data_IF_367884497527
#
_entry.id   IF_367884497527
#
_cell.length_a   1.000
_cell.length_b   1.000
_cell.length_c   1.000
_cell.angle_alpha   90.00
_cell.angle_beta   90.00
_cell.angle_gamma   90.00
#
_symmetry.space_group_name_H-M   'P 1'
#
loop_
_entity.id
_entity.type
_entity.pdbx_description
1 polymer ?
#
# COMPACT_ATOMS: atom_id res chain seq x y z
N UNK A 1 3.07 6.62 -12.11
CA UNK A 1 2.88 5.72 -10.68
C UNK A 1 3.29 6.57 -9.31
N UNK A 2 1.55 6.30 -8.91
CA UNK A 2 1.68 7.45 -7.27
C UNK A 2 2.77 6.05 -6.60
N UNK A 3 4.30 6.96 -6.16
CA UNK A 3 4.78 6.17 -5.10
C UNK A 3 4.24 5.92 -3.80
N UNK A 4 5.00 6.07 -2.64
CA UNK A 4 4.63 5.80 -1.38
C UNK A 4 4.76 6.78 -1.15
N UNK A 5 3.19 7.05 -0.10
CA UNK A 5 2.83 8.33 0.46
C UNK A 5 3.10 8.22 1.84
N UNK A 6 4.06 9.18 2.45
CA UNK A 6 3.90 9.99 3.96
C UNK A 6 2.81 10.25 4.72
N UNK A 7 1.97 10.26 4.77
CA UNK A 7 1.40 10.72 6.17
C UNK A 7 2.07 11.46 7.35
N UNK A 8 2.54 12.23 7.54
CA UNK A 8 3.47 13.17 8.25
C UNK A 8 2.28 13.81 9.38
N UNK A 9 2.32 13.12 10.85
CA UNK A 9 1.58 13.40 12.27
C UNK A 9 2.71 13.96 12.98
N UNK A 10 2.37 15.39 13.28
CA UNK A 10 2.84 15.59 14.98
C UNK A 10 1.84 15.35 15.95
N UNK A 11 3.06 14.72 17.00
CA UNK A 11 2.19 14.42 18.55
C UNK A 11 3.21 14.17 19.73
N UNK A 12 2.43 14.38 20.38
CA UNK A 12 3.32 14.28 21.91
C UNK A 12 3.46 12.97 22.98
N UNK A 13 2.48 12.77 22.62
CA UNK A 13 2.16 10.88 23.36
C UNK A 13 1.86 10.37 22.10
N UNK A 14 2.34 9.00 22.41
CA UNK A 14 1.77 7.71 21.32
C UNK A 14 0.20 7.58 20.84
N UNK A 15 -0.56 8.12 22.34
CA UNK A 15 -2.27 7.97 21.95
C UNK A 15 -2.87 9.46 21.03
N UNK A 16 -1.84 10.80 20.96
CA UNK A 16 -2.13 11.71 20.28
C UNK A 16 -1.59 11.21 19.03
N UNK A 17 -0.85 10.36 18.92
CA UNK A 17 -0.25 10.04 17.24
C UNK A 17 -1.39 9.00 17.05
N UNK A 18 -1.41 7.66 17.41
CA UNK A 18 -3.05 7.07 16.98
C UNK A 18 -4.51 8.33 16.26
N UNK A 19 -4.27 9.18 17.49
CA UNK A 19 -6.10 9.64 17.13
C UNK A 19 -5.22 10.78 15.92
N UNK A 20 -4.27 11.30 15.82
CA UNK A 20 -4.56 11.88 14.37
C UNK A 20 -4.03 11.30 13.14
N UNK A 21 -3.45 10.28 13.60
CA UNK A 21 -2.70 9.24 12.46
C UNK A 21 -4.30 8.84 11.46
N UNK A 22 -5.44 8.37 12.60
CA UNK A 22 -6.73 7.81 12.20
C UNK A 22 -7.26 9.32 11.89
N UNK A 23 -7.32 10.30 11.90
CA UNK A 23 -7.52 11.56 11.43
C UNK A 23 -6.97 11.64 10.32
N UNK A 24 -5.94 11.93 9.83
CA UNK A 24 -4.97 12.16 8.44
C UNK A 24 -5.23 10.87 7.60
N UNK A 25 -5.40 9.79 8.18
CA UNK A 25 -5.76 9.15 7.19
C UNK A 25 -7.42 8.75 7.15
N UNK A 26 -8.41 9.74 7.66
CA UNK A 26 -9.92 9.82 7.64
C UNK A 26 -10.03 8.45 7.97
N UNK A 27 -9.61 7.29 8.84
CA UNK A 27 -10.66 6.41 8.95
C UNK A 27 -10.02 6.20 10.52
N UNK A 28 -10.95 5.52 11.48
CA UNK A 28 -10.53 5.45 12.97
C UNK A 28 -9.67 4.13 12.90
N UNK A 29 -9.44 3.09 11.91
CA UNK A 29 -9.07 1.75 11.93
C UNK A 29 -8.12 1.26 11.50
N UNK A 30 -7.59 2.55 10.40
CA UNK A 30 -6.25 2.63 9.39
C UNK A 30 -4.84 3.40 10.02
N UNK A 31 -4.17 2.44 10.44
CA UNK A 31 -2.76 3.63 10.22
C UNK A 31 -1.90 3.44 8.57
N UNK A 32 -2.71 2.73 7.84
CA UNK A 32 -1.88 2.31 6.41
C UNK A 32 -2.77 1.80 5.83
N UNK A 33 -2.64 2.22 4.79
CA UNK A 33 -2.96 1.32 3.31
C UNK A 33 -2.60 0.75 2.54
N UNK A 34 -2.16 -0.14 1.82
CA UNK A 34 -1.43 -0.94 0.66
C UNK A 34 -3.18 -0.75 -0.50
N UNK A 35 -2.19 -0.13 -1.29
CA UNK A 35 -3.91 -0.07 -2.66
C UNK A 35 -2.80 -1.23 -4.06
N UNK A 36 -3.86 -1.59 -4.48
CA UNK A 36 -3.35 -2.17 -5.65
C UNK A 36 -4.26 -2.07 -7.19
N UNK A 37 -3.38 -1.70 -8.26
CA UNK A 37 -3.86 -1.77 -9.62
C UNK A 37 -3.75 -2.56 -10.52
N UNK A 38 -4.41 -3.25 -11.55
CA UNK A 38 -3.97 -3.87 -12.59
C UNK A 38 -4.69 -3.70 -13.32
N UNK A 39 -3.49 -3.37 -14.67
CA UNK A 39 -3.87 -2.78 -15.89
C UNK A 39 -3.69 -4.09 -16.84
N UNK A 40 -3.78 -4.17 -18.36
CA UNK A 40 -3.88 -4.98 -19.15
C UNK A 40 -3.33 -4.27 -20.65
N UNK A 41 -2.92 -5.04 -21.26
CA UNK A 41 -2.28 -4.66 -22.52
C UNK A 41 -2.66 -5.80 -23.53
N UNK A 42 -3.65 -5.53 -24.63
CA UNK A 42 -3.82 -6.89 -25.51
C UNK A 42 -2.99 -6.48 -26.88
N UNK A 43 -2.14 -7.36 -27.79
CA UNK A 43 -2.33 -7.72 -28.94
C UNK A 43 -3.10 -8.21 -30.13
N UNK A 44 -3.55 -8.42 -31.13
CA UNK A 44 -4.37 -8.89 -32.03
C UNK A 44 -3.71 -9.39 -32.68
N UNK A 45 -4.58 -10.81 -33.19
CA UNK A 45 -4.09 -11.07 -34.60
C UNK A 45 -5.00 -10.82 -35.85
N UNK A 46 -4.73 -11.59 -36.80
CA UNK A 46 -5.31 -11.16 -38.13
C UNK A 46 -7.04 -11.11 -38.09
N UNK A 47 -7.61 -12.08 -37.37
CA UNK A 47 -8.66 -12.50 -37.44
C UNK A 47 -9.24 -11.53 -36.31
N UNK A 48 -8.40 -10.60 -35.74
CA UNK A 48 -9.29 -9.84 -34.77
C UNK A 48 -9.13 -10.09 -32.86
N UNK A 49 -8.88 -11.25 -32.90
CA UNK A 49 -8.96 -12.41 -31.28
C UNK A 49 -7.40 -11.35 -30.83
N UNK A 50 -7.61 -11.89 -28.98
CA UNK A 50 -6.28 -11.83 -29.05
C UNK A 50 -5.33 -12.81 -29.22
N UNK A 51 -3.84 -12.21 -29.56
CA UNK A 51 -3.20 -13.23 -29.73
C UNK A 51 -1.72 -13.12 -28.74
N UNK A 52 -2.12 -12.12 -27.56
CA UNK A 52 -0.82 -11.95 -26.72
C UNK A 52 -2.05 -10.98 -25.56
N UNK A 53 -1.85 -11.41 -24.32
CA UNK A 53 -2.32 -10.37 -22.76
C UNK A 53 -1.06 -10.03 -22.14
N UNK A 54 -0.67 -9.40 -21.72
CA UNK A 54 0.36 -8.62 -20.63
C UNK A 54 -0.40 -8.43 -19.60
N UNK A 55 -0.69 -8.42 -18.13
CA UNK A 55 -1.37 -8.02 -17.47
C UNK A 55 0.49 -7.65 -16.46
N UNK A 56 -0.23 -6.24 -15.95
CA UNK A 56 0.74 -5.53 -15.27
C UNK A 56 -0.01 -4.96 -13.54
N UNK A 57 1.02 -5.58 -12.37
CA UNK A 57 0.55 -5.26 -11.02
C UNK A 57 0.96 -3.81 -10.50
N UNK A 58 0.67 -2.82 -10.03
CA UNK A 58 1.06 -1.50 -9.53
C UNK A 58 0.51 -1.29 -8.39
N UNK A 59 0.90 -1.49 -7.41
CA UNK A 59 1.21 -1.35 -5.18
C UNK A 59 1.43 0.23 -5.46
N UNK A 60 0.64 0.83 -4.39
CA UNK A 60 1.45 1.58 -3.24
C UNK A 60 1.11 1.53 -2.10
N UNK A 61 1.86 2.17 -1.19
CA UNK A 61 1.65 2.44 0.17
C UNK A 61 1.60 4.12 0.61
N UNK A 62 0.29 4.14 0.96
CA UNK A 62 -0.14 5.21 2.12
C UNK A 62 -0.30 4.94 3.45
N UNK A 63 1.03 5.39 4.32
CA UNK A 63 0.85 5.14 6.16
C UNK A 63 1.31 6.46 6.79
N UNK A 64 1.34 6.46 8.26
CA UNK A 64 1.82 7.38 8.77
C UNK A 64 2.60 7.13 9.09
N UNK A 65 3.36 8.44 9.53
CA UNK A 65 4.41 9.00 9.84
C UNK A 65 4.71 9.91 10.76
N UNK A 66 5.50 9.87 11.79
CA UNK A 66 5.89 10.91 12.82
C UNK A 66 6.47 11.87 12.71
N UNK A 67 6.16 13.20 12.49
CA UNK A 67 6.74 14.24 12.43
C UNK A 67 7.44 14.94 12.91
N UNK A 68 7.63 14.13 14.25
CA UNK A 68 8.05 15.09 15.17
C UNK A 68 6.82 15.93 16.58
N UNK A 69 7.60 15.89 17.69
CA UNK A 69 6.42 16.67 18.48
C UNK A 69 5.64 17.87 17.69
N UNK A 70 4.79 17.93 18.15
CA UNK A 70 3.59 18.91 18.01
C UNK A 70 3.59 19.98 19.17
N UNK A 71 4.01 20.35 20.17
CA UNK A 71 3.93 21.12 21.43
C UNK A 71 5.60 20.72 21.92
N UNK A 72 5.19 19.51 22.75
CA UNK A 72 6.46 19.27 24.01
C UNK A 72 6.91 17.64 23.36
N UNK A 73 8.30 17.81 23.39
CA UNK A 73 9.23 16.58 23.23
C UNK A 73 8.38 15.37 23.76
N UNK A 74 8.48 14.19 23.04
CA UNK A 74 7.40 13.39 23.90
C UNK A 74 8.53 12.60 24.84
N UNK A 75 8.38 11.99 26.26
CA UNK A 75 9.46 11.29 27.04
C UNK A 75 9.75 9.85 26.12
N UNK A 76 10.25 9.63 27.08
CA UNK A 76 11.54 8.37 26.14
C UNK A 76 10.35 7.33 26.00
N UNK A 77 9.29 6.94 27.03
CA UNK A 77 8.34 5.94 26.64
C UNK A 77 7.33 5.83 25.23
N UNK A 78 6.66 7.45 25.39
CA UNK A 78 5.97 7.58 24.55
C UNK A 78 6.96 7.80 22.71
N UNK A 79 8.39 8.33 23.07
CA UNK A 79 8.97 7.96 21.34
C UNK A 79 9.11 6.58 20.78
N UNK A 80 9.39 6.17 22.16
CA UNK A 80 9.69 4.31 22.17
C UNK A 80 8.42 3.52 21.34
N UNK A 81 7.22 3.78 21.98
CA UNK A 81 5.78 3.52 21.78
C UNK A 81 5.46 4.15 20.04
N UNK A 82 5.77 5.22 19.90
CA UNK A 82 5.45 5.54 18.68
C UNK A 82 6.13 5.23 17.66
N UNK A 83 7.48 4.96 17.86
CA UNK A 83 8.34 4.47 16.86
C UNK A 83 8.00 3.01 16.53
N UNK A 84 7.43 1.83 17.78
CA UNK A 84 7.07 1.12 17.62
C UNK A 84 5.95 0.78 16.67
N UNK A 85 5.32 1.34 16.75
CA UNK A 85 3.60 1.71 16.35
C UNK A 85 3.89 2.37 14.64
N UNK A 86 5.29 2.98 14.29
CA UNK A 86 5.43 3.00 12.72
C UNK A 86 6.17 1.52 12.74
N UNK A 87 6.92 1.03 12.78
CA UNK A 87 7.70 -0.38 12.39
C UNK A 87 6.59 -1.40 12.30
N UNK A 88 5.72 -1.33 13.00
CA UNK A 88 4.66 -2.23 13.16
C UNK A 88 3.48 -2.33 11.84
N UNK A 89 3.44 -0.91 11.64
CA UNK A 89 2.50 -0.31 10.40
C UNK A 89 3.19 -0.50 9.34
N UNK A 90 4.82 -0.42 9.10
CA UNK A 90 5.17 -0.37 7.85
C UNK A 90 5.62 -1.65 7.31
N UNK A 91 5.74 -2.64 8.76
CA UNK A 91 5.86 -4.14 8.17
C UNK A 91 4.66 -4.66 7.88
N UNK A 92 3.81 -4.29 8.55
CA UNK A 92 2.18 -4.78 7.81
C UNK A 92 2.00 -4.52 6.68
N UNK A 93 1.76 -3.07 5.70
CA UNK A 93 1.63 -2.43 5.20
C UNK A 93 2.63 -3.52 3.60
N UNK A 94 3.87 -3.62 4.24
CA UNK A 94 4.76 -4.59 3.36
C UNK A 94 4.25 -5.51 2.80
N UNK A 95 3.57 -6.51 4.11
CA UNK A 95 2.95 -7.55 4.00
C UNK A 95 2.00 -7.80 3.25
N UNK A 96 1.16 -6.70 3.31
CA UNK A 96 0.25 -6.73 2.39
C UNK A 96 0.98 -6.64 0.58
N UNK A 97 1.41 -5.61 0.09
CA UNK A 97 2.27 -5.25 -0.56
C UNK A 97 2.98 -6.85 -1.25
N UNK A 98 3.46 -7.49 -0.68
CA UNK A 98 4.08 -8.52 -0.52
C UNK A 98 3.00 -10.04 -0.79
N UNK A 99 1.99 -9.58 -0.33
CA UNK A 99 0.81 -10.49 -0.45
C UNK A 99 0.22 -10.60 -1.84
N UNK A 100 -0.55 -9.19 -2.57
CA UNK A 100 -0.30 -8.70 -3.61
C UNK A 100 0.50 -9.44 -4.86
N UNK A 101 1.93 -9.50 -5.09
CA UNK A 101 2.91 -9.46 -5.54
C UNK A 101 2.80 -10.83 -5.35
N UNK A 102 3.02 -11.28 -4.80
CA UNK A 102 2.84 -12.90 -4.91
C UNK A 102 1.49 -14.04 -5.68
N UNK A 103 0.13 -13.47 -5.24
CA UNK A 103 -0.41 -13.39 -5.42
C UNK A 103 -0.77 -13.53 -7.30
N UNK A 104 0.04 -12.08 -7.45
CA UNK A 104 -0.47 -11.84 -8.99
C UNK A 104 0.77 -12.43 -9.69
N UNK A 105 2.30 -12.73 -9.21
CA UNK A 105 3.08 -13.63 -9.70
C UNK A 105 2.56 -15.00 -10.37
N UNK A 106 1.56 -15.03 -8.89
CA UNK A 106 1.19 -16.71 -9.62
C UNK A 106 -0.11 -16.81 -10.11
N UNK A 107 -0.53 -15.93 -10.42
CA UNK A 107 -1.75 -16.13 -11.14
C UNK A 107 -1.24 -15.46 -12.65
N UNK A 108 -0.86 -14.46 -12.76
CA UNK A 108 -0.45 -13.59 -13.87
C UNK A 108 -0.22 -14.43 -15.25
N UNK A 109 -0.08 -15.84 -15.33
CA UNK A 109 0.75 -16.75 -16.71
C UNK A 109 -0.97 -17.33 -16.94
N UNK A 110 -1.93 -17.31 -15.94
CA UNK A 110 -3.16 -18.14 -16.19
C UNK A 110 -4.09 -17.27 -16.31
N UNK A 111 -4.04 -15.97 -15.98
CA UNK A 111 -4.96 -14.90 -16.40
C UNK A 111 -4.55 -14.60 -18.02
N UNK A 112 -3.44 -14.28 -18.33
CA UNK A 112 -2.92 -14.23 -19.30
C UNK A 112 -3.37 -15.12 -20.55
N UNK A 113 -3.19 -16.19 -20.26
CA UNK A 113 -3.44 -17.66 -21.01
C UNK A 113 -4.88 -17.37 -21.33
N UNK A 114 -5.30 -17.05 -20.29
CA UNK A 114 -7.43 -16.73 -20.78
C UNK A 114 -8.07 -16.11 -21.45
N UNK A 115 -7.09 -15.44 -21.43
CA UNK A 115 -7.47 -13.71 -22.52
C UNK A 115 -6.97 -14.20 -24.00
N UNK A 116 -6.04 -15.17 -24.06
CA UNK A 116 -5.97 -15.44 -25.49
C UNK A 116 -6.93 -15.66 -26.29
N UNK A 117 -7.01 -15.97 -27.68
CA UNK A 117 -8.58 -15.84 -28.58
C UNK A 117 -9.56 -15.69 -27.90
N UNK A 118 -9.45 -14.86 -26.90
CA UNK A 118 -11.03 -13.54 -27.10
C UNK A 118 -11.21 -12.84 -27.93
N UNK A 119 -11.80 -11.99 -28.23
CA UNK A 119 -11.96 -10.96 -29.19
C UNK A 119 -13.42 -11.84 -29.96
#
# INVERSE_FOLDING_TARGET
MAGDTLLNVKADTAEDFLDKAHKAMKDPSKLGETTYALSWKFSLDSSGKISKATATLSTAIKRVHYAGAAQVKPDMANADAIAQIENLNKAHEEAHRDGYNKAFAKNKPILEKEMVGRG
#
